data_IF_043516710215
#
_entry.id   IF_043516710215
#
_cell.length_a   1.000
_cell.length_b   1.000
_cell.length_c   1.000
_cell.angle_alpha   90.00
_cell.angle_beta   90.00
_cell.angle_gamma   90.00
#
_symmetry.space_group_name_H-M   'P 1'
#
loop_
_entity.id
_entity.type
_entity.pdbx_description
1 polymer ?
#
# COMPACT_ATOMS: atom_id res chain seq x y z
N UNK A 1 15.63 25.62 -8.18
CA UNK A 1 15.99 24.51 -7.47
C UNK A 1 16.72 23.03 -8.32
N UNK A 2 17.88 23.24 -6.83
CA UNK A 2 18.49 22.38 -7.61
C UNK A 2 17.78 20.43 -7.66
N UNK A 3 17.99 19.59 -8.13
CA UNK A 3 17.73 18.63 -8.39
C UNK A 3 17.72 17.40 -7.19
N UNK A 4 18.85 17.55 -6.64
CA UNK A 4 19.26 17.12 -4.87
C UNK A 4 18.25 18.12 -4.34
N UNK A 5 18.12 18.43 -4.35
CA UNK A 5 16.62 19.01 -3.20
C UNK A 5 15.32 18.79 -3.46
N UNK A 6 14.93 18.29 -4.92
CA UNK A 6 13.71 17.79 -5.09
C UNK A 6 13.58 16.47 -4.46
N UNK A 7 14.87 15.74 -4.82
CA UNK A 7 14.66 14.72 -4.07
C UNK A 7 14.67 14.18 -3.20
N UNK A 8 15.23 14.87 -1.99
CA UNK A 8 15.20 15.03 -0.56
C UNK A 8 13.60 15.12 0.09
N UNK A 9 13.13 16.47 -0.58
CA UNK A 9 12.20 16.40 -0.30
C UNK A 9 11.08 15.39 -1.15
N UNK A 10 11.02 14.46 -1.97
CA UNK A 10 10.26 13.44 -2.54
C UNK A 10 10.40 12.11 -1.17
N UNK A 11 11.68 11.78 -1.16
CA UNK A 11 12.32 11.33 0.02
C UNK A 11 11.19 11.15 1.25
N UNK A 12 11.44 12.57 1.57
CA UNK A 12 10.54 12.63 3.10
C UNK A 12 9.03 12.70 2.93
N UNK A 13 8.47 13.44 1.59
CA UNK A 13 7.07 13.05 1.62
C UNK A 13 6.65 11.34 1.53
N UNK A 14 7.91 10.65 0.62
CA UNK A 14 7.63 8.86 0.73
C UNK A 14 7.05 8.57 2.04
N UNK A 15 7.98 8.72 3.49
CA UNK A 15 7.76 8.52 4.41
C UNK A 15 6.80 8.65 4.94
N UNK A 16 5.91 10.50 4.87
CA UNK A 16 4.96 10.59 5.57
C UNK A 16 3.87 10.06 4.79
N UNK A 17 3.94 10.08 3.90
CA UNK A 17 2.75 9.03 3.19
C UNK A 17 2.73 7.41 3.57
N UNK A 18 3.62 7.05 3.64
CA UNK A 18 3.51 5.52 4.70
C UNK A 18 3.21 5.68 5.50
N UNK A 19 3.61 6.90 6.50
CA UNK A 19 2.88 7.11 7.61
C UNK A 19 1.66 7.08 7.94
N UNK A 20 1.10 7.74 7.23
CA UNK A 20 -0.59 8.18 6.96
C UNK A 20 -1.15 7.11 6.64
N UNK A 21 -0.38 6.62 5.13
CA UNK A 21 -1.27 5.20 5.32
C UNK A 21 -1.14 3.83 6.48
N UNK A 22 -0.23 3.80 7.30
CA UNK A 22 0.20 3.36 8.21
C UNK A 22 -1.26 3.20 8.98
N UNK A 23 -1.05 4.67 9.59
CA UNK A 23 -2.64 4.91 10.38
C UNK A 23 -3.88 5.02 10.29
N UNK A 24 -3.75 4.85 8.96
CA UNK A 24 -5.51 4.86 8.39
C UNK A 24 -5.83 3.14 8.37
N UNK A 25 -5.13 2.39 8.08
CA UNK A 25 -5.73 1.06 7.45
C UNK A 25 -5.73 0.04 8.50
N UNK A 26 -4.36 0.81 10.21
CA UNK A 26 -4.50 -0.46 11.13
C UNK A 26 -5.65 -1.04 11.39
N UNK A 27 -6.30 -0.82 11.79
CA UNK A 27 -7.75 -0.92 12.47
C UNK A 27 -8.72 -2.24 11.28
N UNK A 28 -8.01 -2.33 10.40
CA UNK A 28 -8.71 -3.07 8.90
C UNK A 28 -8.26 -4.24 8.65
N UNK A 29 -9.05 -5.28 8.21
CA UNK A 29 -8.54 -6.54 8.01
C UNK A 29 -7.78 -6.15 6.85
N UNK A 30 -6.96 -7.28 6.84
CA UNK A 30 -5.66 -7.23 5.27
C UNK A 30 -6.16 -7.11 3.92
N UNK A 31 -7.40 -7.53 3.79
CA UNK A 31 -8.40 -7.52 2.33
C UNK A 31 -8.39 -5.85 2.29
N UNK A 32 -9.21 -5.02 3.32
CA UNK A 32 -9.92 -3.98 3.75
C UNK A 32 -8.36 -3.06 3.77
N UNK A 33 -7.47 -3.33 4.30
CA UNK A 33 -5.91 -2.75 3.89
C UNK A 33 -5.73 -2.29 2.80
N UNK A 34 -5.49 -3.34 1.95
CA UNK A 34 -4.91 -3.58 0.35
C UNK A 34 -5.90 -2.99 -0.59
N UNK A 35 -7.20 -2.92 -0.63
CA UNK A 35 -8.34 -2.32 -1.63
C UNK A 35 -8.36 -1.11 -1.00
N UNK A 36 -8.18 -0.56 0.22
CA UNK A 36 -8.11 1.09 0.49
C UNK A 36 -7.21 1.86 -0.06
N UNK A 37 -5.55 0.91 -0.17
CA UNK A 37 -4.32 1.70 -0.63
C UNK A 37 -4.44 1.32 -1.89
N UNK A 38 -4.87 0.10 -2.49
CA UNK A 38 -5.06 0.27 -3.85
C UNK A 38 -6.25 1.21 -4.45
N UNK A 39 -7.15 1.68 -4.06
CA UNK A 39 -8.23 2.98 -4.26
C UNK A 39 -7.45 4.23 -4.33
N UNK A 40 -5.99 4.31 -3.52
CA UNK A 40 -5.68 5.26 -3.35
C UNK A 40 -4.35 5.31 -4.72
N UNK A 41 -3.89 4.35 -5.41
CA UNK A 41 -3.33 4.10 -6.49
C UNK A 41 -2.08 3.90 -5.99
N UNK A 42 -2.05 2.88 -5.02
CA UNK A 42 -0.74 2.00 -5.13
C UNK A 42 -0.81 1.01 -5.36
N UNK A 43 0.32 0.67 -5.90
CA UNK A 43 0.67 -0.37 -6.24
C UNK A 43 1.16 -1.86 -5.26
N UNK A 44 1.11 -2.99 -5.40
CA UNK A 44 1.54 -4.10 -4.58
C UNK A 44 2.56 -4.13 -3.81
N UNK A 45 3.99 -3.51 -4.75
CA UNK A 45 5.23 -3.15 -4.31
C UNK A 45 5.18 -2.18 -2.98
N UNK A 46 4.32 -1.12 -3.44
CA UNK A 46 4.52 -0.04 -2.39
C UNK A 46 3.43 -0.27 -1.33
N UNK A 47 2.40 -1.04 -1.43
CA UNK A 47 1.74 -1.53 -0.16
C UNK A 47 2.33 -2.54 0.30
N UNK A 48 3.15 -3.64 0.40
CA UNK A 48 3.98 -4.65 0.69
C UNK A 48 4.58 -3.74 1.64
N UNK A 49 5.28 -2.96 2.36
CA UNK A 49 5.89 -1.91 3.53
C UNK A 49 5.37 -1.54 4.24
N UNK A 50 3.85 -0.97 3.88
CA UNK A 50 2.96 -0.37 4.58
C UNK A 50 2.33 -1.49 5.38
N UNK A 51 1.97 -2.83 4.84
CA UNK A 51 1.26 -4.10 5.45
C UNK A 51 2.26 -4.87 6.37
N UNK A 52 3.26 -5.06 5.88
CA UNK A 52 4.53 -6.31 6.20
C UNK A 52 4.21 -7.57 5.75
N UNK A 53 3.64 -7.24 4.32
CA UNK A 53 3.33 -8.81 3.33
C UNK A 53 3.73 -8.82 2.23
N UNK A 54 4.42 -9.34 1.84
CA UNK A 54 5.60 -10.12 0.51
C UNK A 54 4.29 -9.12 -0.75
N UNK A 55 4.71 -8.99 -1.76
CA UNK A 55 3.89 -8.31 -3.29
C UNK A 55 3.50 -10.06 -3.45
N UNK A 56 3.66 -11.12 -3.22
CA UNK A 56 3.13 -12.07 -3.73
C UNK A 56 1.36 -12.42 -3.02
N UNK A 57 1.93 -11.97 -1.43
CA UNK A 57 1.02 -12.55 -0.50
C UNK A 57 -0.21 -11.76 -0.52
N UNK A 58 -0.12 -10.64 -0.99
CA UNK A 58 -0.84 -9.31 -1.44
C UNK A 58 -1.93 -9.57 -2.73
N UNK A 59 -0.81 -10.45 -3.91
CA UNK A 59 -1.61 -10.77 -5.27
C UNK A 59 -2.29 -11.84 -4.56
N UNK A 60 -2.25 -12.53 -3.74
CA UNK A 60 -2.94 -13.79 -3.45
C UNK A 60 -4.01 -13.63 -2.81
N UNK A 61 -4.23 -12.59 -1.69
CA UNK A 61 -5.02 -12.53 -0.81
C UNK A 61 -6.03 -11.46 -1.49
N UNK A 62 -5.95 -10.61 -2.59
CA UNK A 62 -7.02 -10.15 -3.85
C UNK A 62 -7.38 -11.02 -4.54
N UNK A 63 -6.83 -12.32 -4.93
CA UNK A 63 -6.93 -13.17 -6.05
C UNK A 63 -7.81 -14.60 -5.22
N UNK A 64 -7.64 -14.44 -3.92
CA UNK A 64 -8.78 -15.45 -3.00
C UNK A 64 -10.12 -14.64 -2.84
N UNK A 65 -9.85 -13.48 -2.92
CA UNK A 65 -11.55 -13.05 -3.00
C UNK A 65 -12.44 -12.77 -4.33
N UNK A 66 -11.35 -12.65 -5.27
CA UNK A 66 -12.22 -12.83 -6.69
C UNK A 66 -12.84 -13.87 -7.20
N UNK A 67 -12.11 -15.09 -6.48
CA UNK A 67 -12.92 -16.46 -6.46
C UNK A 67 -13.67 -16.80 -5.89
N UNK A 68 -13.59 -16.43 -4.42
CA UNK A 68 -14.86 -16.50 -3.65
C UNK A 68 -16.30 -15.89 -3.66
N UNK A 69 -16.24 -14.53 -4.60
CA UNK A 69 -17.21 -13.77 -4.89
C UNK A 69 -17.64 -14.48 -6.39
N UNK A 70 -17.13 -15.38 -6.48
CA UNK A 70 -18.16 -16.31 -8.05
C UNK A 70 -18.83 -17.24 -7.84
N UNK A 71 -18.82 -17.76 -6.60
CA UNK A 71 -19.11 -19.10 -6.47
C UNK A 71 -21.23 -18.55 -5.38
#
# INVERSE_FOLDING_TARGET
MSEERLKSIDEKLSVVIKLLAINVVKDKSDLEQIKFLQNFGMTSNEISPIIGKSPERIRGILHEKRKKGKR
#
